data_IF_515843990782
#
_entry.id   IF_515843990782
#
_cell.length_a   1.000
_cell.length_b   1.000
_cell.length_c   1.000
_cell.angle_alpha   90.00
_cell.angle_beta   90.00
_cell.angle_gamma   90.00
#
_symmetry.space_group_name_H-M   'P 1'
#
loop_
_entity.id
_entity.type
_entity.pdbx_description
1 polymer ?
#
# COMPACT_ATOMS: atom_id res chain seq x y z
N UNK A 1 38.47 -54.69 -19.63
CA UNK A 1 38.63 -53.77 -18.50
C UNK A 1 38.45 -52.66 -18.92
N UNK A 2 37.20 -51.60 -18.73
CA UNK A 2 36.29 -50.88 -19.80
C UNK A 2 36.75 -49.21 -19.03
N UNK A 3 37.44 -48.27 -19.55
CA UNK A 3 37.58 -47.32 -19.36
C UNK A 3 36.37 -46.68 -19.24
N UNK A 4 36.27 -45.88 -17.82
CA UNK A 4 35.00 -44.97 -17.79
C UNK A 4 35.36 -43.54 -17.84
N UNK A 5 34.44 -43.22 -19.42
CA UNK A 5 34.47 -41.93 -19.41
C UNK A 5 33.14 -41.39 -18.33
N UNK A 6 34.26 -40.01 -17.24
CA UNK A 6 33.24 -39.62 -16.47
C UNK A 6 32.92 -37.97 -16.99
N UNK A 7 31.96 -37.92 -17.56
CA UNK A 7 31.50 -36.78 -17.71
C UNK A 7 30.91 -35.62 -16.51
N UNK A 8 31.85 -34.45 -16.32
CA UNK A 8 31.47 -33.64 -15.71
C UNK A 8 29.85 -32.54 -15.86
N UNK A 9 29.32 -33.27 -15.34
CA UNK A 9 27.77 -32.08 -15.37
C UNK A 9 28.13 -30.73 -14.73
N UNK A 10 28.55 -29.75 -14.98
CA UNK A 10 28.50 -28.48 -14.57
C UNK A 10 27.05 -27.94 -14.48
N UNK A 11 26.23 -27.89 -13.30
CA UNK A 11 25.17 -27.06 -13.15
C UNK A 11 25.15 -25.72 -12.71
N UNK A 12 24.63 -25.24 -13.73
CA UNK A 12 24.81 -23.73 -13.84
C UNK A 12 23.70 -23.23 -12.32
N UNK A 13 23.96 -22.58 -11.20
CA UNK A 13 22.69 -22.39 -10.20
C UNK A 13 22.25 -21.25 -11.05
N UNK A 14 20.88 -20.75 -11.32
CA UNK A 14 20.68 -19.64 -11.99
C UNK A 14 19.62 -18.92 -10.66
N UNK A 15 20.72 -17.98 -10.33
CA UNK A 15 20.16 -17.26 -8.95
C UNK A 15 19.26 -16.10 -9.56
N UNK A 16 18.04 -16.84 -9.04
CA UNK A 16 16.40 -15.86 -9.55
C UNK A 16 16.49 -15.06 -8.36
N UNK A 17 17.16 -13.70 -8.82
CA UNK A 17 17.06 -12.32 -7.94
C UNK A 17 15.59 -12.18 -8.30
N UNK A 18 14.69 -12.26 -7.01
CA UNK A 18 13.48 -12.12 -7.33
C UNK A 18 13.41 -10.65 -6.90
N UNK A 19 13.14 -9.99 -8.13
CA UNK A 19 12.53 -8.50 -8.27
C UNK A 19 11.44 -8.37 -7.17
N UNK A 20 11.97 -8.05 -5.86
CA UNK A 20 10.61 -7.43 -4.84
C UNK A 20 10.04 -6.43 -5.29
N UNK A 21 9.03 -6.50 -6.09
CA UNK A 21 8.37 -5.13 -6.56
C UNK A 21 7.73 -4.59 -5.51
N UNK A 22 7.42 -3.65 -4.82
CA UNK A 22 6.75 -3.09 -3.92
C UNK A 22 4.97 -3.36 -4.41
N UNK A 23 4.73 -3.87 -3.32
CA UNK A 23 3.10 -4.35 -3.97
C UNK A 23 2.52 -3.02 -3.74
N UNK A 24 1.87 -2.81 -4.57
CA UNK A 24 0.52 -1.91 -4.85
C UNK A 24 -0.19 -1.64 -3.93
N UNK A 25 -0.64 -1.17 -2.50
CA UNK A 25 -1.62 -1.09 -1.71
C UNK A 25 -3.16 -0.35 -2.78
N UNK A 26 -4.30 -0.65 -2.16
CA UNK A 26 -4.94 0.01 -2.86
C UNK A 26 -6.03 0.07 -1.68
N UNK A 27 -6.90 1.08 -1.07
CA UNK A 27 -8.42 0.79 -0.75
C UNK A 27 -9.06 0.14 -1.38
N UNK A 28 -9.97 -0.90 -0.38
CA UNK A 28 -11.17 -1.14 -1.71
C UNK A 28 -12.56 -0.20 -2.33
N UNK A 29 -12.16 0.18 -3.20
CA UNK A 29 -13.19 0.71 -3.76
C UNK A 29 -14.38 1.14 -3.79
N UNK A 30 -15.01 -0.28 -3.21
CA UNK A 30 -16.65 -0.25 -2.22
C UNK A 30 -16.46 -1.14 -1.45
N UNK A 31 -17.61 -0.88 -0.33
CA UNK A 31 -17.42 -1.44 1.09
C UNK A 31 -19.11 -2.12 0.98
N UNK A 32 -19.03 -3.93 1.14
CA UNK A 32 -20.51 -3.96 0.64
C UNK A 32 -20.92 -4.36 2.04
N UNK A 33 -22.41 -3.75 2.96
CA UNK A 33 -22.69 -4.27 4.04
C UNK A 33 -24.07 -3.99 3.85
N UNK A 34 -24.73 -5.23 4.28
CA UNK A 34 -26.46 -5.14 4.30
C UNK A 34 -27.59 -5.11 3.35
N UNK A 35 -26.66 -5.65 2.15
CA UNK A 35 -27.13 -5.38 0.90
C UNK A 35 -27.01 -4.23 -0.08
N UNK A 36 -26.43 -3.38 0.60
CA UNK A 36 -25.74 -2.03 0.14
C UNK A 36 -24.87 -1.81 -0.26
N UNK A 37 -24.05 -1.40 -1.22
CA UNK A 37 -22.58 -0.95 -1.43
C UNK A 37 -22.76 0.44 -1.72
N UNK A 38 -20.87 0.64 -0.85
CA UNK A 38 -21.25 2.09 -0.76
C UNK A 38 -19.60 2.31 -1.31
N UNK A 39 -19.49 3.55 -1.77
CA UNK A 39 -18.18 4.09 -2.70
C UNK A 39 -17.25 5.09 -2.11
N UNK A 40 -16.37 4.23 -2.13
CA UNK A 40 -14.84 5.04 -1.36
C UNK A 40 -15.02 6.74 -1.72
N UNK A 41 -15.13 7.23 -0.66
CA UNK A 41 -15.55 8.84 -1.27
C UNK A 41 -13.92 10.17 -0.83
N UNK A 42 -13.54 8.81 0.53
CA UNK A 42 -12.64 10.04 1.12
C UNK A 42 -11.16 8.97 1.50
N UNK A 43 -9.87 9.61 1.67
CA UNK A 43 -8.95 8.92 2.22
C UNK A 43 -8.36 9.99 3.21
N UNK A 44 -7.30 9.13 3.75
CA UNK A 44 -6.72 10.10 4.63
C UNK A 44 -5.28 9.05 5.04
N UNK A 45 -4.37 9.87 5.26
CA UNK A 45 -3.15 9.08 5.71
C UNK A 45 -3.02 9.25 7.24
N UNK A 46 -2.32 8.26 7.95
CA UNK A 46 -2.22 8.48 9.64
C UNK A 46 -0.58 8.04 9.98
N UNK A 47 -0.41 8.53 11.02
CA UNK A 47 0.85 8.20 11.38
C UNK A 47 0.36 7.02 12.80
N UNK A 48 0.44 6.16 13.07
CA UNK A 48 -0.32 4.88 13.62
C UNK A 48 -1.32 4.74 14.01
N UNK A 49 -2.26 3.86 14.71
CA UNK A 49 -3.78 2.87 14.66
C UNK A 49 -4.35 4.46 14.45
N UNK A 50 -5.72 4.33 13.72
CA UNK A 50 -6.69 5.43 13.56
C UNK A 50 -7.24 6.07 14.88
N UNK A 51 -7.40 4.62 15.70
CA UNK A 51 -7.69 5.09 17.06
C UNK A 51 -7.14 5.86 18.47
N UNK A 52 -5.69 5.82 17.66
CA UNK A 52 -4.67 6.68 18.46
C UNK A 52 -3.92 7.96 18.21
N UNK A 53 -4.30 8.76 16.95
CA UNK A 53 -3.50 9.20 15.97
C UNK A 53 -3.74 10.07 14.92
N UNK A 54 -2.89 11.16 14.23
CA UNK A 54 -2.79 12.41 13.87
C UNK A 54 -2.83 12.11 12.26
N UNK A 55 -4.29 12.24 11.75
CA UNK A 55 -4.32 12.84 9.96
C UNK A 55 -2.95 13.60 9.55
N UNK A 56 -2.63 12.95 8.35
CA UNK A 56 -1.26 13.73 7.46
C UNK A 56 -1.80 14.68 6.22
N UNK A 57 -1.64 15.81 6.16
CA UNK A 57 -2.33 16.82 5.72
C UNK A 57 -1.43 16.34 4.24
N UNK A 58 -1.89 16.02 3.15
CA UNK A 58 -1.29 15.69 1.47
C UNK A 58 -0.45 17.36 1.21
N UNK A 59 0.93 16.59 0.62
CA UNK A 59 1.68 17.58 0.38
C UNK A 59 0.94 18.61 -0.91
N UNK A 60 0.22 18.27 -1.72
CA UNK A 60 -0.05 19.23 -2.96
C UNK A 60 -1.93 19.44 -3.01
N UNK A 61 -2.56 20.54 -3.03
CA UNK A 61 -3.88 20.90 -3.11
C UNK A 61 -4.34 20.10 -3.89
N UNK A 62 -4.27 20.00 -5.44
CA UNK A 62 -4.98 19.80 -6.66
C UNK A 62 -4.84 17.78 -6.60
N UNK A 63 -4.47 17.39 -5.41
CA UNK A 63 -4.43 15.74 -5.84
C UNK A 63 -3.80 15.51 -4.02
N UNK A 64 -4.55 14.42 -3.80
CA UNK A 64 -4.06 14.03 -2.15
C UNK A 64 -2.76 12.93 -2.53
N UNK A 65 -1.66 13.61 -1.99
CA UNK A 65 -0.20 13.02 -2.47
C UNK A 65 0.67 13.23 -1.13
N UNK A 66 1.16 12.15 -1.01
CA UNK A 66 1.71 12.11 0.30
C UNK A 66 3.62 11.70 -0.06
N UNK A 67 4.51 12.16 0.20
CA UNK A 67 5.89 11.40 -0.15
C UNK A 67 5.92 11.27 1.55
N UNK A 68 5.97 9.84 1.37
CA UNK A 68 5.97 8.69 2.35
C UNK A 68 7.80 9.21 3.10
N UNK A 69 8.65 9.15 2.86
CA UNK A 69 10.19 8.92 3.40
C UNK A 69 10.13 9.41 5.18
N UNK A 70 9.80 10.83 4.95
CA UNK A 70 9.94 11.33 6.79
C UNK A 70 9.23 10.88 7.63
N UNK A 71 7.77 10.42 6.63
CA UNK A 71 7.00 9.48 7.37
C UNK A 71 7.18 7.80 7.80
N UNK A 72 8.44 7.50 6.90
CA UNK A 72 8.54 5.99 7.43
C UNK A 72 9.83 5.65 8.19
N UNK A 73 10.33 7.29 7.88
CA UNK A 73 11.88 7.30 8.82
C UNK A 73 11.08 7.87 10.64
N UNK A 74 9.80 8.70 10.61
CA UNK A 74 9.28 8.58 12.06
C UNK A 74 8.87 7.41 12.64
N UNK A 75 7.63 6.92 11.93
CA UNK A 75 7.37 5.27 11.83
C UNK A 75 8.20 4.45 12.54
N UNK A 76 9.26 4.34 11.84
CA UNK A 76 10.57 3.35 12.48
C UNK A 76 10.95 3.52 13.51
N UNK A 77 11.33 5.17 13.73
CA UNK A 77 12.10 5.34 14.82
C UNK A 77 11.17 5.39 16.29
N UNK A 78 9.66 5.07 16.31
CA UNK A 78 8.47 5.38 17.26
C UNK A 78 8.79 3.60 17.24
N UNK A 79 8.70 2.64 16.54
CA UNK A 79 7.96 1.29 16.40
C UNK A 79 6.40 1.33 16.20
N UNK A 80 5.91 2.20 15.21
CA UNK A 80 4.76 2.81 14.47
C UNK A 80 4.34 2.33 13.36
N UNK A 81 3.69 2.28 12.65
CA UNK A 81 3.30 2.57 11.11
C UNK A 81 2.38 3.29 10.63
N UNK A 82 2.73 3.78 9.64
CA UNK A 82 1.58 4.41 8.69
C UNK A 82 0.41 3.77 7.80
N UNK A 83 -0.71 4.57 8.17
CA UNK A 83 -2.27 3.70 7.92
C UNK A 83 -3.31 4.33 6.74
N UNK A 84 -3.34 4.09 6.04
CA UNK A 84 -4.51 4.67 5.18
C UNK A 84 -6.21 4.28 5.68
N UNK A 85 -6.84 5.04 5.92
CA UNK A 85 -8.11 5.18 6.51
C UNK A 85 -9.17 5.84 5.46
N UNK A 86 -10.02 4.09 4.69
CA UNK A 86 -10.34 4.59 3.38
C UNK A 86 -11.84 4.78 3.90
N UNK A 87 -12.62 6.08 3.83
CA UNK A 87 -14.21 6.59 4.00
C UNK A 87 -14.90 6.10 2.82
N UNK A 88 -16.37 5.80 3.36
CA UNK A 88 -17.00 5.18 2.32
C UNK A 88 -18.59 6.58 2.27
N UNK A 89 -19.09 7.16 1.08
CA UNK A 89 -20.28 7.54 0.86
C UNK A 89 -21.25 7.43 1.30
N UNK A 90 -22.04 8.22 2.63
CA UNK A 90 -23.30 7.83 3.03
C UNK A 90 -23.03 6.95 4.34
N UNK A 91 -22.05 6.91 4.93
CA UNK A 91 -21.87 6.07 6.14
C UNK A 91 -20.42 6.62 6.42
N UNK A 92 -20.90 5.94 8.24
CA UNK A 92 -19.22 6.01 9.13
C UNK A 92 -18.50 5.43 8.67
N UNK A 93 -18.86 4.24 8.57
CA UNK A 93 -17.80 2.94 8.07
C UNK A 93 -16.28 3.21 7.42
N UNK A 94 -15.41 2.95 7.56
CA UNK A 94 -14.32 2.64 7.23
C UNK A 94 -13.12 1.15 7.30
N UNK A 95 -12.71 1.12 5.91
CA UNK A 95 -11.35 0.03 6.50
C UNK A 95 -10.19 0.87 6.32
N UNK A 96 -9.28 0.34 7.18
CA UNK A 96 -8.20 0.61 7.95
C UNK A 96 -7.10 -0.63 6.79
N UNK A 97 -6.12 0.37 5.90
CA UNK A 97 -4.76 -0.07 5.53
C UNK A 97 -3.85 -0.13 5.92
N UNK A 98 -2.78 -0.93 6.56
CA UNK A 98 -1.73 -0.72 6.64
C UNK A 98 -0.46 -0.47 5.50
N UNK A 99 0.23 0.62 5.37
CA UNK A 99 0.93 0.95 4.12
C UNK A 99 2.12 0.39 4.55
N UNK A 100 2.53 -0.19 3.33
CA UNK A 100 4.21 -0.85 3.32
C UNK A 100 5.08 -0.13 3.82
N UNK A 101 6.31 -0.94 4.45
CA UNK A 101 7.56 0.28 4.79
C UNK A 101 8.70 0.49 4.10
N UNK A 102 8.36 -0.13 2.72
CA UNK A 102 8.88 0.39 1.65
C UNK A 102 8.07 1.06 0.77
N UNK A 103 7.00 1.51 0.90
CA UNK A 103 6.41 2.79 0.25
C UNK A 103 7.00 4.07 0.32
N UNK A 104 7.16 4.77 -0.73
CA UNK A 104 7.92 5.77 -0.95
C UNK A 104 6.48 6.67 -1.19
N UNK A 105 5.60 6.28 -1.88
CA UNK A 105 4.22 7.76 -2.03
C UNK A 105 3.49 6.94 -1.95
N UNK A 106 1.90 7.44 -1.50
CA UNK A 106 1.11 7.88 -1.57
C UNK A 106 -0.25 7.97 -2.40
N UNK A 107 -1.18 8.20 -3.39
CA UNK A 107 -1.69 9.35 -3.87
C UNK A 107 -3.06 8.75 -4.12
N UNK A 108 -4.31 9.75 -3.85
CA UNK A 108 -5.40 9.75 -4.56
C UNK A 108 -6.24 10.62 -5.37
N UNK A 109 -6.90 10.29 -5.78
CA UNK A 109 -7.49 11.05 -7.05
C UNK A 109 -8.82 10.42 -7.91
N UNK A 110 -9.62 11.50 -7.88
CA UNK A 110 -11.07 11.09 -8.25
C UNK A 110 -11.40 10.24 -9.53
N UNK A 111 -11.76 9.01 -9.60
CA UNK A 111 -11.58 7.80 -10.61
C UNK A 111 -13.35 8.42 -11.02
N UNK A 112 -13.67 7.06 -11.82
CA UNK A 112 -15.27 7.03 -12.66
C UNK A 112 -16.14 7.12 -11.46
N UNK A 113 -17.41 8.05 -12.12
CA UNK A 113 -18.77 7.81 -10.50
C UNK A 113 -18.30 8.96 -9.89
N UNK A 114 -17.41 9.82 -9.96
CA UNK A 114 -16.94 10.33 -8.42
C UNK A 114 -16.28 9.37 -7.12
N UNK A 115 -15.84 8.13 -7.61
CA UNK A 115 -15.13 7.36 -6.69
C UNK A 115 -13.29 7.63 -6.66
N UNK A 116 -13.30 7.74 -4.73
CA UNK A 116 -11.96 8.36 -5.06
C UNK A 116 -10.96 6.93 -4.83
N UNK A 117 -9.99 7.00 -5.40
CA UNK A 117 -9.03 6.13 -5.78
C UNK A 117 -7.89 6.17 -5.35
N UNK A 118 -7.32 4.90 -4.71
CA UNK A 118 -5.65 5.21 -4.12
C UNK A 118 -4.70 4.27 -4.40
N UNK A 119 -3.91 4.82 -4.11
CA UNK A 119 -2.23 3.45 -4.62
C UNK A 119 -1.74 4.11 -3.82
N UNK A 120 -0.93 3.74 -3.28
CA UNK A 120 0.80 3.43 -3.15
C UNK A 120 1.52 2.48 -3.21
N UNK A 121 2.43 3.14 -3.87
CA UNK A 121 3.77 2.35 -4.54
C UNK A 121 5.43 2.87 -3.57
#
# INVERSE_FOLDING_TARGET
>A
MSWSNAVLLSASIFLSSGIAHAEKINCPETLKENNKTYIMNYVSLFIGPPEEKADVMPDTLDAWVWTLKDYQDYVKEHNTSLFLVCGYKGTDKTTTIKVPADAKKCSAHYGKKDAVLTTCE
#
